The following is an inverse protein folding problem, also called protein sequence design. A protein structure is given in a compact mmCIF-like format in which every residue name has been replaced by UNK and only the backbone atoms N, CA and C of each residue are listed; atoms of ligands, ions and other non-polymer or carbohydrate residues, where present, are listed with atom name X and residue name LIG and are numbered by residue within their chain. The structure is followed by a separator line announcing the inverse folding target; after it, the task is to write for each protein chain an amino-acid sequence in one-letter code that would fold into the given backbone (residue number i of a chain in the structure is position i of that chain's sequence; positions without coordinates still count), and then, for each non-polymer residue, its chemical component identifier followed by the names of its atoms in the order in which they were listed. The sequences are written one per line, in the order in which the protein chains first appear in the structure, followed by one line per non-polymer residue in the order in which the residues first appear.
data_IF_799393042648
#
_entry.id   IF_799393042648
#
_cell.length_a   1.000
_cell.length_b   1.000
_cell.length_c   1.000
_cell.angle_alpha   90.00
_cell.angle_beta   90.00
_cell.angle_gamma   90.00
#
_symmetry.space_group_name_H-M   'P 1'
#
loop_
_entity.id
_entity.type
_entity.pdbx_description
1 polymer ?
#
# COMPACT_ATOMS: atom_id res chain seq x y z
N UNK A 1 -20.63 0.77 0.63
CA UNK A 1 -18.91 1.11 1.20
C UNK A 1 -18.64 2.04 0.14
N UNK A 2 -18.71 2.69 -0.99
CA UNK A 2 -18.13 3.91 -2.14
C UNK A 2 -19.09 4.64 -1.41
N UNK A 3 -19.79 5.03 -0.95
CA UNK A 3 -21.06 6.55 -0.25
C UNK A 3 -20.44 6.86 0.93
N UNK A 4 -19.46 5.81 1.91
CA UNK A 4 -18.67 6.40 2.65
C UNK A 4 -17.19 7.00 2.38
N UNK A 5 -16.70 6.65 1.81
CA UNK A 5 -15.13 6.49 1.15
C UNK A 5 -15.44 8.02 0.61
N UNK A 6 -15.68 7.91 -0.57
CA UNK A 6 -16.06 8.77 -1.43
C UNK A 6 -15.66 10.75 -0.91
N UNK A 7 -16.42 11.01 0.61
CA UNK A 7 -16.45 12.07 1.01
C UNK A 7 -14.64 12.13 1.92
N UNK A 8 -14.09 11.32 2.26
CA UNK A 8 -13.41 11.07 2.84
C UNK A 8 -12.16 11.52 2.44
N UNK A 9 -12.06 11.32 0.81
CA UNK A 9 -11.21 11.30 0.18
C UNK A 9 -10.29 12.86 -0.48
N UNK A 10 -9.14 12.96 -0.50
CA UNK A 10 -8.39 14.19 -0.73
C UNK A 10 -8.67 14.41 -1.68
N UNK A 11 -9.23 16.39 -1.92
CA UNK A 11 -9.32 16.31 -3.40
C UNK A 11 -8.10 16.25 -4.81
N UNK A 12 -8.22 16.50 -5.62
CA UNK A 12 -7.31 16.47 -6.82
C UNK A 12 -6.74 17.78 -6.41
N UNK A 13 -4.98 18.03 -6.81
CA UNK A 13 -4.49 19.19 -7.02
C UNK A 13 -5.22 19.78 -8.52
N UNK A 14 -5.58 20.83 -8.22
CA UNK A 14 -6.29 21.33 -9.47
C UNK A 14 -5.45 21.57 -11.06
N UNK A 15 -3.70 21.41 -10.43
CA UNK A 15 -2.72 21.70 -11.36
C UNK A 15 -2.15 20.38 -11.55
N UNK A 16 -2.04 19.13 -11.81
CA UNK A 16 -1.28 17.92 -11.72
C UNK A 16 -0.37 17.87 -13.71
N UNK A 17 0.48 18.05 -13.34
CA UNK A 17 1.41 17.46 -14.79
C UNK A 17 0.85 16.34 -15.51
N UNK A 18 0.55 16.36 -16.46
CA UNK A 18 0.12 14.74 -16.80
C UNK A 18 -1.16 14.55 -16.94
N UNK A 19 -1.24 13.28 -17.31
CA UNK A 19 -2.97 12.79 -18.38
C UNK A 19 -3.98 12.45 -16.98
N UNK A 20 -4.82 12.54 -16.69
CA UNK A 20 -5.74 12.41 -16.32
C UNK A 20 -5.80 11.49 -15.45
N UNK A 21 -6.47 11.54 -14.18
CA UNK A 21 -5.78 10.38 -13.61
C UNK A 21 -7.26 9.54 -13.54
N UNK A 22 -6.73 8.46 -13.13
CA UNK A 22 -8.16 7.29 -13.13
C UNK A 22 -9.01 7.50 -11.98
N UNK A 23 -10.39 7.52 -12.52
CA UNK A 23 -11.41 7.33 -11.39
C UNK A 23 -11.21 6.95 -10.01
N UNK A 24 -10.65 7.65 -8.80
CA UNK A 24 -11.07 6.88 -7.18
C UNK A 24 -11.89 5.75 -6.82
N UNK A 25 -13.32 5.62 -7.92
CA UNK A 25 -14.02 4.63 -7.57
C UNK A 25 -13.22 3.13 -8.21
N UNK A 26 -12.42 3.33 -9.53
CA UNK A 26 -11.88 2.80 -10.15
C UNK A 26 -10.39 1.74 -9.42
N UNK A 27 -9.79 2.55 -8.83
CA UNK A 27 -8.75 2.82 -8.17
C UNK A 27 -8.94 1.82 -6.49
N UNK A 28 -10.23 2.24 -5.78
CA UNK A 28 -11.25 1.39 -5.29
C UNK A 28 -11.41 0.30 -5.49
N UNK A 29 -11.43 -0.23 -6.66
CA UNK A 29 -12.04 -1.80 -7.03
C UNK A 29 -10.90 -2.43 -7.19
N UNK A 30 -10.27 -1.34 -7.91
CA UNK A 30 -8.52 -2.19 -7.78
C UNK A 30 -8.01 -3.02 -6.31
N UNK A 31 -7.78 -2.06 -5.29
CA UNK A 31 -7.05 -1.63 -4.49
C UNK A 31 -8.32 -3.27 -3.49
N UNK A 32 -9.53 -3.12 -3.47
CA UNK A 32 -10.13 -4.23 -3.19
C UNK A 32 -10.25 -5.79 -3.44
N UNK A 33 -9.89 -5.82 -4.85
CA UNK A 33 -9.82 -6.81 -5.65
C UNK A 33 -8.22 -7.42 -5.25
N UNK A 34 -7.31 -6.64 -4.81
CA UNK A 34 -6.03 -7.45 -4.57
C UNK A 34 -6.58 -8.28 -2.71
N UNK A 35 -7.04 -7.20 -2.05
CA UNK A 35 -7.10 -7.26 -0.89
C UNK A 35 -8.25 -8.75 -0.84
N UNK A 36 -9.51 -8.86 -1.64
CA UNK A 36 -10.73 -9.76 -1.43
C UNK A 36 -9.72 -10.81 -1.44
N UNK A 37 -8.94 -10.77 -2.77
CA UNK A 37 -8.49 -11.91 -3.52
C UNK A 37 -7.47 -12.75 -3.31
N UNK A 38 -6.97 -12.28 -2.04
CA UNK A 38 -5.31 -12.54 -1.63
C UNK A 38 -4.46 -12.95 -2.72
N UNK A 39 -3.97 -11.33 -4.16
CA UNK A 39 -3.40 -11.77 -4.67
C UNK A 39 -2.05 -10.76 -4.90
N UNK A 40 -0.99 -11.31 -5.27
CA UNK A 40 -0.13 -10.05 -5.21
C UNK A 40 -0.38 -9.03 -6.19
N UNK A 41 -0.27 -7.96 -5.70
CA UNK A 41 -0.42 -6.73 -6.57
C UNK A 41 -0.16 -6.72 -8.18
N UNK A 42 1.24 -7.54 -8.67
CA UNK A 42 1.30 -8.01 -10.34
C UNK A 42 0.01 -8.32 -10.32
N UNK A 43 -0.72 -9.29 -9.96
CA UNK A 43 -1.68 -9.93 -10.91
C UNK A 43 -2.66 -9.09 -10.90
N UNK A 44 -2.61 -8.04 -10.39
CA UNK A 44 -4.26 -7.31 -11.05
C UNK A 44 -4.40 -6.98 -12.38
N UNK A 45 -5.69 -7.42 -12.32
CA UNK A 45 -6.25 -7.21 -14.03
C UNK A 45 -6.21 -6.04 -15.27
N UNK A 46 -5.47 -5.77 -15.80
CA UNK A 46 -5.52 -4.68 -16.61
C UNK A 46 -6.45 -3.89 -17.33
N UNK A 47 -6.96 -5.43 -17.83
CA UNK A 47 -8.29 -5.23 -19.02
C UNK A 47 -9.31 -4.65 -18.34
N UNK A 48 -9.55 -4.87 -16.71
CA UNK A 48 -10.80 -4.62 -15.93
C UNK A 48 -10.86 -2.81 -15.74
N UNK A 49 -9.67 -1.87 -16.09
CA UNK A 49 -9.98 -0.49 -16.30
C UNK A 49 -9.48 -0.09 -14.86
N UNK A 50 -8.75 -0.91 -13.63
CA UNK A 50 -9.31 -0.19 -12.36
C UNK A 50 -7.77 0.89 -12.26
N UNK A 51 -7.03 0.78 -13.35
CA UNK A 51 -5.73 1.48 -13.63
C UNK A 51 -4.46 0.34 -13.38
N UNK A 52 -3.49 0.83 -13.65
CA UNK A 52 -2.27 0.66 -13.38
C UNK A 52 -1.64 -0.16 -12.21
N UNK A 53 -0.86 -1.04 -11.61
CA UNK A 53 -0.80 -1.71 -10.47
C UNK A 53 -0.19 -0.52 -9.39
N UNK A 54 1.02 0.13 -10.27
CA UNK A 54 1.16 1.54 -9.95
C UNK A 54 0.28 2.61 -9.49
N UNK A 55 -0.48 2.82 -9.85
CA UNK A 55 -1.43 3.93 -10.27
C UNK A 55 -2.65 3.16 -8.66
N UNK A 56 -2.82 2.18 -8.57
CA UNK A 56 -3.68 1.45 -7.30
C UNK A 56 -2.72 2.09 -5.86
N UNK A 57 -1.83 1.37 -6.75
CA UNK A 57 -1.10 1.48 -5.43
C UNK A 57 -0.34 3.02 -4.49
N UNK A 58 0.02 3.98 -5.42
CA UNK A 58 -0.13 5.45 -5.53
C UNK A 58 -1.18 5.84 -4.76
N UNK A 59 -2.02 5.82 -5.18
CA UNK A 59 -3.77 6.23 -4.60
C UNK A 59 -3.64 5.78 -3.17
N UNK A 60 -4.03 4.41 -3.13
CA UNK A 60 -3.71 3.71 -1.72
C UNK A 60 -2.69 4.52 -0.47
N UNK A 61 -1.60 4.38 -0.92
CA UNK A 61 -0.64 5.63 -0.52
C UNK A 61 -1.23 6.65 0.21
N UNK A 62 -1.48 7.72 -0.83
CA UNK A 62 -2.32 8.83 -0.66
C UNK A 62 -3.17 9.03 0.39
N UNK A 63 -3.99 7.48 -0.14
CA UNK A 63 -5.15 8.17 1.23
C UNK A 63 -4.76 7.51 2.63
N UNK A 64 -3.41 6.53 2.34
CA UNK A 64 -3.32 6.15 3.80
C UNK A 64 -2.69 7.42 4.47
N UNK A 65 -1.81 8.07 4.09
CA UNK A 65 -1.36 9.26 4.35
C UNK A 65 -2.41 10.45 4.77
N UNK A 66 -3.61 10.62 4.21
CA UNK A 66 -4.41 11.59 4.18
C UNK A 66 -5.47 10.83 5.77
N UNK A 67 -4.92 9.94 6.01
CA UNK A 67 -5.78 9.58 7.40
C UNK A 67 -6.99 8.78 6.88
N UNK A 68 -7.38 8.48 5.68
CA UNK A 68 -8.81 8.27 4.52
C UNK A 68 -9.19 6.64 6.03
N UNK A 69 -8.83 5.90 5.68
CA UNK A 69 -9.03 4.33 6.63
C UNK A 69 -8.92 4.43 8.37
N UNK A 70 -8.58 5.76 8.35
CA UNK A 70 -8.64 5.66 9.98
C UNK A 70 -9.51 6.66 10.46
N UNK A 71 -10.12 7.45 9.32
CA UNK A 71 -11.71 8.02 9.44
C UNK A 71 -13.01 7.22 9.12
N UNK A 72 -12.30 6.05 8.28
CA UNK A 72 -13.49 5.36 7.66
C UNK A 72 -13.70 4.46 9.40
N UNK A 73 -12.84 4.22 9.82
CA UNK A 73 -12.76 2.93 10.34
C UNK A 73 -13.61 3.18 11.75
N UNK A 74 -13.32 4.90 12.24
CA UNK A 74 -14.04 5.60 13.38
C UNK A 74 -15.55 5.70 13.02
N UNK A 75 -15.79 6.13 12.14
CA UNK A 75 -17.07 6.20 11.32
C UNK A 75 -17.95 5.04 11.67
N UNK A 76 -17.30 3.52 10.93
CA UNK A 76 -18.02 2.08 11.04
C UNK A 76 -18.03 1.77 12.33
N UNK A 77 -17.03 2.01 13.34
CA UNK A 77 -17.06 1.62 14.74
C UNK A 77 -18.20 2.44 15.21
N UNK A 78 -18.54 4.16 15.16
CA UNK A 78 -19.60 5.09 15.88
C UNK A 78 -20.92 4.33 15.52
N UNK A 79 -21.16 3.89 14.00
CA UNK A 79 -22.40 3.07 14.04
C UNK A 79 -22.77 1.49 14.43
N UNK A 80 -21.60 1.05 14.40
CA UNK A 80 -21.93 -0.33 15.20
C UNK A 80 -22.12 -0.05 16.80
N UNK A 81 -21.16 0.85 17.45
CA UNK A 81 -21.19 1.17 18.67
C UNK A 81 -23.14 2.29 19.10
N UNK A 82 -24.11 2.65 17.86
CA UNK A 82 -24.93 3.28 18.19
C UNK A 82 -26.06 1.77 17.70
N UNK A 83 -25.56 1.21 17.33
CA UNK A 83 -26.16 -0.13 16.95
C UNK A 83 -26.40 -1.04 18.27
N UNK A 84 -25.74 -1.04 18.51
CA UNK A 84 -25.49 -1.65 20.09
C UNK A 84 -24.76 -3.49 19.43
N UNK A 85 -24.12 -3.39 18.40
CA UNK A 85 -23.58 -4.52 17.77
C UNK A 85 -22.26 -4.73 18.43
N UNK A 86 -21.46 -4.11 19.03
CA UNK A 86 -20.18 -4.15 19.68
C UNK A 86 -20.45 -4.87 20.88
N UNK A 87 -19.59 -5.78 21.07
CA UNK A 87 -19.48 -6.56 22.76
C UNK A 87 -18.01 -6.13 23.20
N UNK A 88 -18.17 -5.50 24.01
CA UNK A 88 -17.24 -4.50 24.86
C UNK A 88 -16.24 -5.55 25.54
N UNK A 89 -17.20 -6.45 25.91
CA UNK A 89 -16.48 -7.41 26.87
C UNK A 89 -15.60 -8.43 26.56
N UNK A 90 -15.17 -7.92 25.15
CA UNK A 90 -13.73 -8.74 24.13
C UNK A 90 -13.41 -7.85 23.05
N UNK A 91 -12.32 -7.81 23.24
CA UNK A 91 -10.75 -7.29 22.38
C UNK A 91 -9.91 -8.10 21.67
N UNK A 92 -10.19 -8.43 20.47
CA UNK A 92 -9.10 -8.71 19.38
C UNK A 92 -8.04 -7.69 18.85
N UNK A 93 -6.97 -8.02 19.42
CA UNK A 93 -5.29 -7.22 18.75
C UNK A 93 -5.07 -8.11 17.71
N UNK A 94 -4.54 -7.09 16.59
CA UNK A 94 -4.17 -8.03 15.36
C UNK A 94 -2.90 -8.38 15.98
N UNK A 95 -2.31 -9.20 15.12
CA UNK A 95 -0.52 -9.14 15.48
C UNK A 95 0.07 -8.24 14.69
N UNK A 96 1.15 -7.78 15.35
CA UNK A 96 2.19 -7.19 14.39
C UNK A 96 3.49 -7.28 13.99
N UNK A 97 3.54 -7.25 12.62
CA UNK A 97 4.84 -7.86 11.97
C UNK A 97 6.02 -6.78 11.89
N UNK A 98 6.58 -6.91 12.92
CA UNK A 98 7.64 -5.97 13.09
C UNK A 98 8.88 -6.95 12.03
N UNK A 99 9.66 -6.24 11.18
CA UNK A 99 10.67 -7.10 10.31
C UNK A 99 12.02 -7.63 11.32
N UNK A 100 12.43 -8.35 11.39
CA UNK A 100 13.23 -9.09 12.36
C UNK A 100 14.54 -8.04 12.16
N UNK A 101 15.31 -7.28 12.59
CA UNK A 101 16.49 -6.67 12.62
C UNK A 101 17.80 -7.78 12.08
N UNK A 102 18.49 -8.05 11.13
CA UNK A 102 19.38 -9.03 11.02
C UNK A 102 20.46 -8.69 11.92
N UNK A 103 20.86 -9.53 12.92
CA UNK A 103 21.73 -9.65 13.86
C UNK A 103 23.04 -9.81 12.91
N UNK A 104 23.96 -8.78 12.96
CA UNK A 104 25.18 -8.78 12.44
C UNK A 104 26.49 -9.48 12.20
N UNK A 105 26.55 -10.84 11.76
CA UNK A 105 27.95 -11.55 11.74
C UNK A 105 28.03 -10.40 10.97
N UNK A 106 29.63 -9.94 11.80
CA UNK A 106 30.81 -8.80 10.95
C UNK A 106 31.45 -9.81 9.66
N UNK A 107 31.35 -8.60 8.65
CA UNK A 107 31.80 -9.02 7.41
C UNK A 107 33.61 -9.53 7.58
N UNK A 108 33.52 -10.70 7.67
CA UNK A 108 35.55 -11.28 6.76
C UNK A 108 35.26 -10.14 5.67
N UNK A 109 36.73 -9.58 5.92
CA UNK A 109 37.13 -9.00 4.58
C UNK A 109 37.91 -9.83 3.98
N UNK A 110 37.25 -9.78 2.76
CA UNK A 110 37.80 -10.98 1.59
C UNK A 110 38.91 -10.03 1.05
N UNK A 111 40.07 -10.64 0.85
CA UNK A 111 41.22 -10.25 0.54
C UNK A 111 41.02 -10.27 -1.41
N UNK A 112 41.46 -8.96 -1.18
CA UNK A 112 40.95 -9.03 -2.72
C UNK A 112 42.38 -9.08 -3.29
N UNK A 113 41.74 -10.29 -4.31
CA UNK A 113 42.80 -10.73 -5.55
C UNK A 113 43.06 -9.42 -6.27
N UNK A 114 43.89 -8.80 -6.28
CA UNK A 114 44.23 -8.02 -7.30
C UNK A 114 44.84 -8.23 -8.36
N UNK A 115 44.05 -8.09 -9.80
CA UNK A 115 44.49 -8.56 -10.88
C UNK A 115 45.59 -8.54 -11.36
N UNK A 116 46.94 -9.20 -12.12
CA UNK A 116 47.38 -8.72 -12.54
C UNK A 116 47.89 -7.68 -13.81
N UNK A 117 48.38 -7.23 -13.69
CA UNK A 117 48.78 -6.05 -15.08
C UNK A 117 49.09 -6.95 -16.39
N UNK A 118 48.42 -6.74 -17.68
CA UNK A 118 48.87 -7.24 -18.78
C UNK A 118 50.34 -6.55 -19.38
N UNK A 119 50.98 -7.47 -19.80
CA UNK A 119 51.97 -7.32 -20.01
C UNK A 119 51.95 -7.21 -21.75
N UNK A 120 52.36 -4.92 -21.83
CA UNK A 120 52.52 -4.50 -22.96
C UNK A 120 53.82 -5.33 -24.03
N UNK A 121 53.39 -5.18 -25.19
CA UNK A 121 54.80 -5.40 -25.98
C UNK A 121 54.33 -4.39 -27.02
N UNK A 122 55.38 -3.47 -27.44
CA UNK A 122 55.43 -2.84 -28.40
C UNK A 122 56.55 -3.92 -29.56
#
# INVERSE_FOLDING_TARGET
MWVLIEPLLPPWPERSPGPKPVADRLCLQGVLYVLHQDVAWRLLPLERGFGSVQTCWRRLDRWQQAGVFDRLHRILLAELNAAGELDWTRACVDGSHVRAKIGETRPVFRRSTGGRPAANII
#
